data_IF_695493294467
#
_entry.id   IF_695493294467
#
_cell.length_a   1.000
_cell.length_b   1.000
_cell.length_c   1.000
_cell.angle_alpha   90.00
_cell.angle_beta   90.00
_cell.angle_gamma   90.00
#
_symmetry.space_group_name_H-M   'P 1'
#
loop_
_entity.id
_entity.type
_entity.pdbx_description
1 polymer ?
#
# COMPACT_ATOMS: atom_id res chain seq x y z
N UNK A 1 -6.61 63.92 -14.53
CA UNK A 1 -7.87 62.64 -14.08
C UNK A 1 -8.12 61.99 -15.42
N UNK A 2 -7.68 60.59 -15.55
CA UNK A 2 -7.02 59.33 -15.05
C UNK A 2 -6.87 58.79 -16.18
N UNK A 3 -5.88 58.23 -16.66
CA UNK A 3 -5.11 57.77 -17.68
C UNK A 3 -5.84 55.88 -17.25
N UNK A 4 -6.23 55.09 -18.19
CA UNK A 4 -6.54 53.68 -17.78
C UNK A 4 -5.78 53.12 -18.26
N UNK A 5 -4.54 52.24 -17.71
CA UNK A 5 -3.68 51.26 -17.73
C UNK A 5 -4.00 50.11 -17.71
N UNK A 6 -4.24 49.66 -18.57
CA UNK A 6 -4.37 48.40 -18.86
C UNK A 6 -3.30 46.94 -18.12
N UNK A 7 -3.34 46.34 -17.07
CA UNK A 7 -2.97 45.69 -16.52
C UNK A 7 -2.41 44.65 -17.31
N UNK A 8 -0.87 44.15 -17.80
CA UNK A 8 -0.82 43.16 -18.59
C UNK A 8 -0.31 41.82 -17.71
N UNK A 9 -1.15 40.88 -17.99
CA UNK A 9 -1.08 39.85 -16.82
C UNK A 9 -0.05 38.68 -17.35
N UNK A 10 1.22 39.15 -16.41
CA UNK A 10 2.44 37.92 -16.69
C UNK A 10 2.38 37.34 -16.23
N UNK A 11 2.70 35.56 -17.12
CA UNK A 11 2.85 34.28 -16.23
C UNK A 11 4.09 33.81 -15.37
N UNK A 12 4.20 34.24 -13.89
CA UNK A 12 5.07 33.70 -13.41
C UNK A 12 4.90 31.97 -13.14
N UNK A 13 5.20 31.69 -14.38
CA UNK A 13 6.22 30.24 -14.23
C UNK A 13 7.76 30.93 -14.45
N UNK A 14 8.23 30.83 -13.30
CA UNK A 14 9.89 30.53 -13.20
C UNK A 14 10.41 29.63 -13.81
N UNK A 15 11.48 29.07 -14.16
CA UNK A 15 11.72 27.76 -15.00
C UNK A 15 12.47 27.01 -13.85
N UNK A 16 12.00 25.92 -13.97
CA UNK A 16 11.82 25.08 -13.28
C UNK A 16 13.68 25.08 -12.82
N UNK A 17 14.24 24.86 -11.86
CA UNK A 17 16.26 24.78 -11.87
C UNK A 17 16.46 23.71 -12.63
N UNK A 18 17.25 23.51 -13.74
CA UNK A 18 18.47 22.40 -14.22
C UNK A 18 18.52 21.79 -12.97
N UNK A 19 17.57 20.10 -12.82
CA UNK A 19 18.51 19.79 -12.01
C UNK A 19 19.93 19.24 -12.31
N UNK A 20 20.87 19.26 -10.89
CA UNK A 20 22.14 19.51 -11.25
C UNK A 20 22.81 18.17 -11.55
N UNK A 21 24.00 18.27 -12.60
CA UNK A 21 24.41 16.96 -12.74
C UNK A 21 24.87 16.26 -11.79
N UNK A 22 24.79 14.93 -11.74
CA UNK A 22 24.52 13.86 -10.50
C UNK A 22 26.07 13.76 -10.51
N UNK A 23 26.60 13.36 -8.65
CA UNK A 23 27.48 13.35 -8.65
C UNK A 23 28.32 11.62 -9.04
N UNK A 24 29.74 12.08 -9.09
CA UNK A 24 30.41 10.30 -9.42
C UNK A 24 29.97 9.41 -8.68
N UNK A 25 29.37 9.84 -7.10
CA UNK A 25 28.81 8.63 -6.35
C UNK A 25 27.64 8.53 -6.84
N UNK A 26 26.41 9.18 -6.87
CA UNK A 26 25.52 8.95 -7.44
C UNK A 26 25.13 7.91 -8.64
N UNK A 27 26.04 8.56 -9.75
CA UNK A 27 26.66 7.55 -11.12
C UNK A 27 27.00 6.12 -10.83
N UNK A 28 27.87 5.87 -9.93
CA UNK A 28 28.34 4.37 -9.36
C UNK A 28 27.58 3.85 -8.68
N UNK A 29 26.15 4.42 -7.41
CA UNK A 29 25.27 3.70 -7.44
C UNK A 29 24.01 3.25 -7.72
N UNK A 30 23.66 4.31 -8.95
CA UNK A 30 22.39 4.03 -10.01
C UNK A 30 23.18 2.68 -10.73
N UNK A 31 24.11 2.86 -11.27
CA UNK A 31 25.02 1.44 -11.96
C UNK A 31 24.64 0.63 -11.16
N UNK A 32 25.41 0.52 -10.03
CA UNK A 32 25.45 -0.96 -9.03
C UNK A 32 23.96 -0.96 -8.64
N UNK A 33 22.87 -0.69 -8.07
CA UNK A 33 21.77 -0.85 -8.16
C UNK A 33 20.83 -1.01 -9.34
N UNK A 34 21.39 -0.78 -11.13
CA UNK A 34 20.71 -0.92 -12.40
C UNK A 34 21.56 -2.99 -12.03
N UNK A 35 22.75 -2.84 -11.93
CA UNK A 35 23.39 -4.17 -11.58
C UNK A 35 22.72 -5.50 -11.08
N UNK A 36 22.33 -4.86 -9.75
CA UNK A 36 21.71 -5.98 -8.85
C UNK A 36 20.63 -6.31 -9.27
N UNK A 37 19.48 -5.32 -9.86
CA UNK A 37 18.07 -5.78 -10.28
C UNK A 37 18.27 -6.38 -11.06
N UNK A 38 19.14 -6.05 -12.33
CA UNK A 38 19.38 -7.26 -13.87
C UNK A 38 19.61 -8.30 -13.08
N UNK A 39 20.65 -8.81 -11.68
CA UNK A 39 20.68 -9.92 -11.24
C UNK A 39 19.31 -10.77 -10.56
N UNK A 40 18.27 -9.57 -9.97
CA UNK A 40 17.50 -10.28 -9.17
C UNK A 40 16.03 -10.45 -10.02
N UNK A 41 15.91 -11.86 -10.08
CA UNK A 41 14.67 -12.23 -10.85
C UNK A 41 13.40 -12.97 -10.34
N UNK A 42 12.37 -12.32 -10.62
CA UNK A 42 11.36 -13.14 -9.85
C UNK A 42 11.30 -14.62 -9.51
N UNK A 43 11.35 -15.13 -8.92
CA UNK A 43 11.52 -16.50 -8.60
C UNK A 43 10.40 -17.50 -8.97
N UNK A 44 9.53 -16.94 -9.43
CA UNK A 44 8.12 -17.56 -9.64
C UNK A 44 7.45 -17.24 -10.38
N UNK A 45 6.55 -18.11 -11.55
CA UNK A 45 5.78 -17.77 -12.02
C UNK A 45 4.29 -17.06 -11.95
N UNK A 46 3.56 -17.94 -11.29
CA UNK A 46 2.87 -17.47 -10.45
C UNK A 46 2.58 -17.65 -9.04
N UNK A 47 1.59 -16.81 -8.02
CA UNK A 47 2.04 -16.77 -6.52
C UNK A 47 1.77 -17.92 -5.76
N UNK A 48 2.30 -18.46 -4.93
CA UNK A 48 2.63 -20.09 -4.04
C UNK A 48 1.71 -19.65 -2.99
N UNK A 49 0.47 -20.49 -2.74
CA UNK A 49 -0.80 -20.41 -1.34
C UNK A 49 0.30 -21.63 -0.82
N UNK A 50 1.79 -21.12 0.26
CA UNK A 50 1.79 -21.43 1.33
C UNK A 50 0.69 -20.74 2.84
N UNK A 51 1.07 -21.53 3.77
CA UNK A 51 0.22 -20.76 5.11
C UNK A 51 1.39 -20.13 5.91
N UNK A 52 1.14 -19.40 6.53
CA UNK A 52 1.92 -18.13 7.28
C UNK A 52 1.18 -19.01 8.97
N UNK A 53 2.44 -19.01 9.52
CA UNK A 53 2.56 -19.31 10.88
C UNK A 53 1.39 -18.42 11.59
N UNK A 54 1.68 -17.08 11.66
CA UNK A 54 0.87 -16.34 12.46
C UNK A 54 -0.69 -16.14 12.23
N UNK A 55 -1.04 -16.48 11.10
CA UNK A 55 -2.25 -16.80 10.53
C UNK A 55 -2.93 -18.51 11.41
N UNK A 56 -2.38 -19.04 11.51
CA UNK A 56 -3.02 -20.27 12.13
C UNK A 56 -3.74 -19.91 13.47
N UNK A 57 -4.88 -21.00 13.69
CA UNK A 57 -5.87 -20.51 14.79
C UNK A 57 -5.14 -21.45 15.98
N UNK A 58 -3.89 -22.33 16.00
CA UNK A 58 -3.33 -22.59 17.12
C UNK A 58 -2.38 -21.36 17.19
N UNK A 59 -2.08 -20.64 16.53
CA UNK A 59 -0.89 -19.72 17.38
C UNK A 59 -1.00 -18.85 18.01
N UNK A 60 -0.32 -19.07 19.40
CA UNK A 60 -0.86 -18.20 20.43
C UNK A 60 -0.73 -17.01 19.97
N UNK A 61 -2.21 -16.35 21.00
CA UNK A 61 -2.30 -14.83 20.10
C UNK A 61 -1.80 -13.77 21.14
N UNK A 62 -1.00 -13.96 21.83
CA UNK A 62 0.25 -13.13 22.72
C UNK A 62 0.98 -13.08 22.24
N UNK A 63 1.83 -14.26 20.92
CA UNK A 63 2.74 -14.24 20.29
C UNK A 63 2.47 -13.21 19.20
N UNK A 64 1.58 -14.23 18.24
CA UNK A 64 0.54 -13.31 17.39
C UNK A 64 0.58 -11.39 17.52
N UNK A 65 0.37 -10.83 18.71
CA UNK A 65 0.06 -9.63 19.30
C UNK A 65 1.53 -8.65 18.89
N UNK A 66 2.65 -9.95 19.20
CA UNK A 66 4.35 -9.16 19.30
C UNK A 66 4.69 -9.50 18.06
N UNK A 67 4.41 -10.37 16.84
CA UNK A 67 4.83 -10.20 15.77
C UNK A 67 3.83 -9.01 14.95
N UNK A 68 3.04 -8.71 15.02
CA UNK A 68 2.14 -7.40 14.69
C UNK A 68 2.91 -6.40 14.90
N UNK A 69 3.38 -6.12 16.25
CA UNK A 69 3.79 -5.35 16.82
C UNK A 69 5.26 -4.98 16.41
N UNK A 70 6.18 -6.33 16.35
CA UNK A 70 7.06 -5.86 15.25
C UNK A 70 7.12 -5.20 14.06
N UNK A 71 5.86 -5.85 13.27
CA UNK A 71 5.55 -5.37 11.47
C UNK A 71 5.52 -4.17 11.80
N UNK A 72 4.64 -3.95 12.85
CA UNK A 72 4.30 -2.24 13.08
C UNK A 72 5.76 -1.51 12.99
N UNK A 73 6.34 -1.92 14.00
CA UNK A 73 7.72 -1.30 14.12
C UNK A 73 8.84 -1.18 13.08
N UNK A 74 9.11 -2.45 12.06
CA UNK A 74 9.52 -2.28 10.69
C UNK A 74 8.89 -1.43 9.38
N UNK A 75 7.71 -1.22 10.16
CA UNK A 75 7.07 -0.16 8.98
C UNK A 75 7.20 1.33 9.17
N UNK A 76 7.19 1.42 10.45
CA UNK A 76 7.26 2.73 10.93
C UNK A 76 8.54 3.67 11.66
N UNK A 77 9.54 2.81 11.60
CA UNK A 77 10.78 3.23 12.03
C UNK A 77 11.44 3.44 10.93
N UNK A 78 12.64 4.37 11.02
CA UNK A 78 14.01 4.39 9.76
C UNK A 78 14.51 3.46 10.79
N UNK A 79 15.04 2.55 9.32
CA UNK A 79 16.26 2.19 10.02
C UNK A 79 17.69 3.30 9.84
N UNK A 80 18.46 3.50 10.48
CA UNK A 80 19.67 4.35 10.19
C UNK A 80 20.47 3.90 9.12
N UNK A 81 21.21 4.28 7.99
CA UNK A 81 22.06 4.24 7.39
C UNK A 81 21.69 3.90 6.03
N UNK A 82 20.82 2.50 6.31
CA UNK A 82 20.26 2.09 4.80
C UNK A 82 18.52 2.26 4.67
N UNK A 83 18.00 3.51 5.25
CA UNK A 83 16.61 3.91 5.14
C UNK A 83 16.84 5.10 4.78
N UNK A 84 16.00 5.98 3.97
CA UNK A 84 16.24 7.50 3.63
C UNK A 84 14.64 8.07 5.08
N UNK A 85 13.61 7.19 4.27
CA UNK A 85 13.09 7.46 5.19
C UNK A 85 12.14 6.11 5.65
N UNK A 86 11.25 5.98 6.90
CA UNK A 86 10.50 4.70 7.24
C UNK A 86 9.65 4.12 6.10
N UNK A 87 9.25 2.92 5.34
CA UNK A 87 8.39 2.30 4.56
C UNK A 87 6.70 3.04 4.97
N UNK A 88 6.74 3.38 6.21
CA UNK A 88 5.03 3.77 6.07
C UNK A 88 5.25 5.30 5.79
N UNK A 89 6.08 6.30 5.91
CA UNK A 89 6.47 7.54 5.28
C UNK A 89 6.69 7.53 3.36
N UNK A 90 6.60 6.47 2.93
CA UNK A 90 6.96 6.29 1.32
C UNK A 90 5.86 6.19 1.32
N UNK A 91 4.67 4.86 1.87
CA UNK A 91 3.46 4.66 1.25
C UNK A 91 2.70 5.35 1.71
N UNK A 92 2.58 6.65 2.45
CA UNK A 92 1.85 7.82 2.65
C UNK A 92 2.29 8.71 1.27
N UNK A 93 3.56 8.87 0.85
CA UNK A 93 4.09 10.20 -0.30
C UNK A 93 3.53 9.30 -1.39
N UNK A 94 3.05 7.61 -1.80
CA UNK A 94 2.49 6.87 -2.64
C UNK A 94 1.31 7.59 -2.21
N UNK A 95 0.27 7.44 -1.43
CA UNK A 95 -1.13 7.51 -1.27
C UNK A 95 -1.80 9.12 -1.58
N UNK A 96 -0.90 9.84 -0.87
CA UNK A 96 -0.68 11.64 -1.35
C UNK A 96 -0.57 11.33 -3.11
N UNK A 97 0.13 10.77 -3.94
CA UNK A 97 0.09 11.25 -4.81
C UNK A 97 -1.19 10.45 -5.70
N UNK A 98 -0.97 9.54 -5.60
CA UNK A 98 -2.54 8.38 -5.83
C UNK A 98 -4.15 9.13 -5.74
N UNK A 99 -4.15 10.21 -3.94
CA UNK A 99 -5.59 10.92 -3.97
C UNK A 99 -5.22 12.03 -4.88
N UNK A 100 -4.24 12.82 -5.07
CA UNK A 100 -4.54 13.74 -5.55
C UNK A 100 -4.31 13.62 -7.55
N UNK A 101 -4.20 12.71 -8.12
CA UNK A 101 -4.88 11.99 -9.21
C UNK A 101 -6.09 12.04 -9.34
N UNK A 102 -7.05 12.02 -8.12
CA UNK A 102 -7.92 12.04 -8.06
C UNK A 102 -8.78 13.29 -8.34
N UNK A 103 -9.97 13.60 -9.04
CA UNK A 103 -10.41 14.81 -9.14
C UNK A 103 -11.32 15.19 -8.12
N UNK A 104 -10.92 16.25 -6.99
CA UNK A 104 -11.96 16.73 -6.55
C UNK A 104 -13.51 17.17 -7.20
N UNK A 105 -14.50 16.58 -6.48
CA UNK A 105 -15.56 17.16 -6.70
C UNK A 105 -16.16 18.25 -5.96
N UNK A 106 -16.60 19.14 -6.07
CA UNK A 106 -17.50 20.22 -5.37
C UNK A 106 -18.47 19.82 -4.29
N UNK A 107 -18.04 20.12 -3.29
CA UNK A 107 -19.40 19.42 -1.81
C UNK A 107 -18.97 17.74 -2.09
N UNK A 108 -18.24 17.70 -2.42
CA UNK A 108 -18.17 16.43 -1.76
C UNK A 108 -16.69 15.84 -1.27
N UNK A 109 -16.69 14.80 0.14
CA UNK A 109 -15.98 14.33 0.75
C UNK A 109 -15.22 13.58 0.34
N UNK A 110 -13.97 12.94 0.18
CA UNK A 110 -13.17 11.84 0.29
C UNK A 110 -12.69 11.18 1.65
N UNK A 111 -12.95 9.82 1.81
CA UNK A 111 -11.70 9.07 2.75
C UNK A 111 -11.33 7.92 2.22
N UNK A 112 -10.23 7.64 2.71
CA UNK A 112 -9.23 6.45 2.67
C UNK A 112 -10.49 5.62 3.68
N UNK A 113 -10.54 4.45 3.20
CA UNK A 113 -10.91 2.75 3.92
C UNK A 113 -10.02 1.74 4.01
N UNK A 114 -9.30 1.84 5.12
CA UNK A 114 -8.30 0.17 4.84
C UNK A 114 -8.97 -0.62 4.98
N UNK A 115 -8.82 -1.57 4.09
CA UNK A 115 -9.53 -3.18 3.98
C UNK A 115 -8.47 -4.15 4.82
N UNK A 116 -8.72 -4.58 5.40
CA UNK A 116 -8.36 -6.19 6.25
C UNK A 116 -6.91 -5.44 7.13
N UNK A 117 -7.37 -4.40 7.63
CA UNK A 117 -6.48 -3.86 8.83
C UNK A 117 -5.83 -4.33 10.11
N UNK A 118 -6.40 -5.58 10.02
CA UNK A 118 -6.20 -6.14 11.08
C UNK A 118 -5.95 -5.33 12.46
N UNK A 119 -4.96 -5.49 13.40
CA UNK A 119 -5.18 -4.16 14.52
C UNK A 119 -4.60 -3.74 14.10
N UNK A 120 -4.55 -2.85 12.67
CA UNK A 120 -4.42 -1.27 11.99
C UNK A 120 -2.65 -1.01 11.33
N UNK A 121 -2.22 -1.78 11.99
CA UNK A 121 -0.58 -2.25 11.58
C UNK A 121 -0.09 -0.81 10.98
N UNK A 122 0.48 -0.49 10.36
CA UNK A 122 1.04 1.04 9.83
C UNK A 122 0.20 2.04 9.28
N UNK A 123 -1.41 1.68 9.46
CA UNK A 123 -2.42 2.69 8.66
C UNK A 123 -2.33 3.85 9.86
N UNK A 124 -2.49 3.51 10.93
CA UNK A 124 -2.64 4.89 11.62
C UNK A 124 -1.43 5.94 12.14
N UNK A 125 -0.26 5.55 11.48
CA UNK A 125 0.99 6.70 10.80
C UNK A 125 1.01 6.97 9.61
N UNK A 126 0.35 6.37 8.54
CA UNK A 126 0.55 6.51 7.52
C UNK A 126 -0.84 7.90 7.31
N UNK A 127 -1.50 7.80 7.75
CA UNK A 127 -2.71 8.63 8.25
C UNK A 127 -2.35 9.97 8.48
N UNK A 128 -1.57 10.16 9.79
CA UNK A 128 -1.02 11.49 10.07
C UNK A 128 -0.02 11.80 9.62
N UNK A 129 1.13 11.06 8.25
CA UNK A 129 1.64 11.88 7.52
C UNK A 129 1.69 12.03 6.25
N UNK A 130 0.02 11.56 5.62
CA UNK A 130 -0.71 11.70 4.61
C UNK A 130 -1.39 13.42 4.63
N UNK A 131 -1.85 13.34 6.58
CA UNK A 131 -2.15 14.46 6.47
C UNK A 131 -1.74 15.64 6.70
N UNK A 132 -0.59 14.97 7.06
CA UNK A 132 0.48 16.48 7.10
C UNK A 132 0.80 16.79 5.98
N UNK A 133 1.42 15.62 5.19
CA UNK A 133 1.67 15.93 3.69
C UNK A 133 0.83 17.05 3.06
N UNK A 134 -0.62 17.12 2.94
CA UNK A 134 -1.92 17.51 2.60
C UNK A 134 -1.64 18.86 3.32
N UNK A 135 -1.43 19.07 4.77
CA UNK A 135 -1.49 20.28 5.13
C UNK A 135 -0.14 21.17 4.74
N UNK A 136 0.77 20.48 4.38
CA UNK A 136 2.07 21.13 3.72
C UNK A 136 1.53 22.12 2.17
N UNK A 137 1.05 21.23 2.00
CA UNK A 137 0.01 21.41 0.36
C UNK A 137 -1.01 22.60 0.60
N UNK A 138 -1.20 22.96 1.49
CA UNK A 138 -2.48 23.47 1.85
C UNK A 138 -3.82 23.03 1.77
N UNK A 139 -4.13 21.90 1.30
CA UNK A 139 -5.14 21.04 1.64
C UNK A 139 -5.80 20.26 2.81
N UNK A 140 -6.74 20.22 2.75
CA UNK A 140 -7.99 19.72 4.04
C UNK A 140 -7.50 18.21 4.33
N UNK A 141 -7.70 17.95 5.58
CA UNK A 141 -7.17 16.53 6.21
C UNK A 141 -8.22 15.67 5.42
N UNK A 142 -8.10 14.52 5.15
CA UNK A 142 -8.29 13.42 5.14
C UNK A 142 -8.81 12.04 5.70
N UNK A 143 -10.19 11.97 6.06
CA UNK A 143 -10.50 10.96 6.92
C UNK A 143 -9.77 9.57 6.61
N UNK A 144 -9.66 8.54 7.34
CA UNK A 144 -8.87 7.04 7.43
C UNK A 144 -9.99 6.28 8.05
N UNK A 145 -10.64 5.46 7.91
CA UNK A 145 -11.03 3.95 8.15
C UNK A 145 -10.51 3.20 8.51
N UNK A 146 -10.46 2.27 9.49
CA UNK A 146 -10.53 0.44 9.79
C UNK A 146 -11.38 -0.13 9.85
N UNK A 147 -10.98 -1.23 8.55
CA UNK A 147 -12.09 -2.51 8.52
C UNK A 147 -11.68 -3.47 8.51
N UNK A 148 -12.14 -4.79 8.90
CA UNK A 148 -11.76 -5.92 8.65
C UNK A 148 -12.60 -7.10 8.75
N UNK A 149 -12.53 -8.18 8.43
CA UNK A 149 -13.62 -8.98 8.59
C UNK A 149 -14.22 -9.52 9.90
N UNK A 150 -12.40 -9.81 10.72
CA UNK A 150 -12.26 -9.96 12.26
C UNK A 150 -11.88 -8.40 12.72
N UNK A 151 -12.62 -7.48 12.97
CA UNK A 151 -12.09 -6.33 14.28
C UNK A 151 -11.64 -6.43 15.25
N UNK A 152 -10.48 -5.88 15.31
CA UNK A 152 -9.89 -5.70 16.39
C UNK A 152 -9.85 -4.28 17.32
N UNK A 153 -11.07 -3.96 17.78
CA UNK A 153 -11.89 -2.61 18.16
C UNK A 153 -11.10 -2.39 19.49
N UNK A 154 -10.40 -3.09 20.66
CA UNK A 154 -9.33 -2.44 21.27
C UNK A 154 -8.39 -1.34 20.63
N UNK A 155 -7.73 -2.45 19.83
CA UNK A 155 -6.56 -1.89 18.93
C UNK A 155 -6.98 -0.55 18.32
N UNK A 156 -8.09 -0.61 17.48
CA UNK A 156 -8.34 0.42 17.00
C UNK A 156 -8.74 1.61 17.69
N UNK A 157 -9.69 1.56 18.50
CA UNK A 157 -10.12 2.50 19.91
C UNK A 157 -8.59 3.38 20.26
N UNK A 158 -7.95 2.58 20.60
CA UNK A 158 -6.41 2.87 20.92
C UNK A 158 -5.80 4.01 20.44
N UNK A 159 -5.94 3.59 19.10
CA UNK A 159 -4.88 4.41 17.88
C UNK A 159 -5.73 5.43 17.26
N UNK A 160 -8.00 5.41 17.33
CA UNK A 160 -8.34 6.65 16.89
C UNK A 160 -8.30 7.36 17.91
N UNK A 161 -7.87 7.03 19.10
CA UNK A 161 -8.07 7.87 20.13
C UNK A 161 -6.89 9.46 20.05
N UNK A 162 -6.15 8.91 19.30
CA UNK A 162 -4.56 9.82 19.03
C UNK A 162 -4.78 10.54 17.34
N UNK A 163 -5.83 10.59 17.27
CA UNK A 163 -6.09 11.43 16.07
C UNK A 163 -7.55 11.36 15.59
N UNK A 164 -8.01 12.93 15.46
CA UNK A 164 -9.19 13.37 14.85
C UNK A 164 -9.73 12.75 13.68
N UNK A 165 -8.64 11.96 13.21
CA UNK A 165 -8.83 11.70 11.24
C UNK A 165 -8.78 10.17 10.67
N UNK A 166 -8.56 9.43 12.14
CA UNK A 166 -8.79 8.17 12.49
C UNK A 166 -10.30 7.69 12.93
N UNK A 167 -10.82 6.91 12.22
CA UNK A 167 -12.12 5.81 12.41
C UNK A 167 -11.79 4.48 12.08
N UNK A 168 -12.53 4.17 12.46
CA UNK A 168 -12.81 2.70 12.41
C UNK A 168 -14.15 1.78 12.19
N UNK A 169 -15.12 1.10 11.56
CA UNK A 169 -15.69 0.61 11.45
C UNK A 169 -15.68 -0.89 12.16
N UNK A 170 -16.90 -1.07 13.28
CA UNK A 170 -16.71 -2.26 14.64
C UNK A 170 -17.34 -3.33 14.33
N UNK A 171 -18.10 -3.53 12.85
CA UNK A 171 -18.76 -4.69 12.21
C UNK A 171 -18.00 -5.32 11.41
N UNK A 172 -17.74 -6.60 11.31
CA UNK A 172 -16.89 -7.72 10.09
C UNK A 172 -17.42 -6.69 8.76
N UNK A 173 -16.10 -6.68 8.02
CA UNK A 173 -16.48 -5.97 6.41
C UNK A 173 -15.55 -7.30 5.76
N UNK A 174 -16.67 -7.54 4.84
CA UNK A 174 -16.26 -8.54 3.46
C UNK A 174 -15.54 -7.60 3.05
N UNK A 175 -14.30 -7.74 1.72
CA UNK A 175 -13.35 -6.98 1.04
C UNK A 175 -14.41 -7.36 -0.16
N UNK A 176 -15.29 -8.19 -0.55
CA UNK A 176 -16.09 -8.35 -1.95
C UNK A 176 -17.12 -8.33 -1.73
N UNK A 177 -17.68 -7.96 -0.50
CA UNK A 177 -19.15 -7.17 -0.66
C UNK A 177 -19.65 -6.47 0.79
N UNK A 178 -18.94 -5.34 0.81
CA UNK A 178 -18.78 -4.45 1.89
C UNK A 178 -20.13 -3.78 2.25
N UNK A 179 -20.47 -3.41 3.19
CA UNK A 179 -21.28 -2.63 3.41
C UNK A 179 -21.72 -1.48 2.76
N UNK A 180 -23.13 -0.46 2.68
CA UNK A 180 -23.72 0.66 1.72
C UNK A 180 -22.27 1.96 3.14
N UNK A 181 -21.99 1.63 4.17
CA UNK A 181 -21.34 2.20 5.13
C UNK A 181 -20.06 2.72 4.63
N UNK A 182 -19.57 1.47 4.00
CA UNK A 182 -18.32 1.69 3.40
C UNK A 182 -17.94 1.56 2.01
N UNK A 183 -18.95 2.09 1.01
CA UNK A 183 -18.56 2.23 -0.42
C UNK A 183 -18.87 3.42 -0.79
N UNK A 184 -18.67 3.76 -1.68
CA UNK A 184 -18.72 5.28 -2.26
C UNK A 184 -19.93 5.68 -2.40
N UNK A 185 -20.31 6.96 -2.25
CA UNK A 185 -21.41 7.48 -2.63
C UNK A 185 -21.83 8.09 -4.26
N UNK A 186 -20.98 7.76 -4.83
CA UNK A 186 -20.60 7.95 -6.73
C UNK A 186 -21.33 6.74 -7.39
N UNK A 187 -21.68 5.52 -6.35
CA UNK A 187 -22.26 4.10 -6.68
C UNK A 187 -23.73 4.44 -6.45
N UNK A 188 -24.13 4.07 -7.61
CA UNK A 188 -26.32 3.78 -7.57
C UNK A 188 -25.86 2.56 -6.92
N UNK A 189 -26.40 2.77 -5.62
CA UNK A 189 -26.99 1.72 -4.60
C UNK A 189 -28.55 1.51 -5.15
N UNK A 190 -29.07 0.44 -5.91
CA UNK A 190 -30.06 -0.33 -6.33
C UNK A 190 -30.74 -1.13 -4.73
N UNK A 191 -31.18 -0.52 -3.83
CA UNK A 191 -31.44 -0.60 -2.61
C UNK A 191 -32.26 -0.15 -1.59
N UNK A 192 -32.66 -0.73 -0.98
CA UNK A 192 -33.83 -0.12 0.17
C UNK A 192 -32.53 0.66 1.73
N UNK A 193 -31.49 0.35 1.78
CA UNK A 193 -30.66 0.62 2.58
C UNK A 193 -30.12 1.98 3.25
N UNK A 194 -30.96 3.29 2.42
CA UNK A 194 -30.88 4.39 1.99
C UNK A 194 -30.44 5.42 3.71
N UNK A 195 -30.44 4.25 4.80
CA UNK A 195 -29.89 4.85 5.83
C UNK A 195 -28.78 4.81 6.83
N UNK A 196 -28.11 3.98 5.78
CA UNK A 196 -27.07 3.54 6.24
C UNK A 196 -25.59 3.62 5.42
N UNK A 197 -26.17 4.78 4.21
CA UNK A 197 -25.11 4.86 3.38
C UNK A 197 -23.91 5.67 3.74
N UNK A 198 -22.90 5.39 3.15
CA UNK A 198 -21.69 6.46 3.29
C UNK A 198 -21.78 8.12 2.45
N UNK A 199 -21.55 9.45 3.32
CA UNK A 199 -21.86 10.62 3.21
C UNK A 199 -20.73 10.86 2.11
N UNK A 200 -19.54 9.95 1.94
CA UNK A 200 -18.35 10.63 1.14
C UNK A 200 -17.77 9.57 -0.03
N UNK A 201 -16.79 9.73 -0.86
CA UNK A 201 -16.57 9.23 -1.69
C UNK A 201 -15.12 8.24 -0.87
N UNK A 202 -14.67 7.11 -1.86
CA UNK A 202 -13.90 6.11 -1.05
C UNK A 202 -13.22 5.86 -1.94
N UNK A 203 -11.80 5.82 -1.23
CA UNK A 203 -10.16 5.52 -1.94
C UNK A 203 -9.89 4.08 -1.03
N UNK A 204 -10.19 2.73 -1.33
CA UNK A 204 -9.38 2.12 -0.69
C UNK A 204 -8.54 1.89 -0.63
N UNK A 205 -7.90 1.16 0.67
CA UNK A 205 -6.43 1.06 0.86
C UNK A 205 -6.41 -0.30 1.16
N UNK A 206 -5.35 -1.31 0.79
CA UNK A 206 -4.89 -2.43 0.46
C UNK A 206 -3.47 -2.76 1.18
N UNK A 207 -3.23 -2.53 2.50
CA UNK A 207 -1.86 -2.06 3.26
C UNK A 207 -1.27 -3.60 3.53
N UNK A 208 -0.26 -4.02 2.95
CA UNK A 208 0.12 -5.78 3.50
C UNK A 208 -0.84 -6.62 3.30
N UNK A 209 -1.99 -6.46 2.73
CA UNK A 209 -2.75 -7.63 2.87
C UNK A 209 -3.43 -8.32 1.51
N UNK A 210 -3.28 -7.79 0.46
CA UNK A 210 -3.60 -8.68 -0.84
C UNK A 210 -3.07 -9.40 -0.78
N UNK A 211 -1.99 -10.31 -0.99
CA UNK A 211 -1.09 -11.36 -1.11
C UNK A 211 -1.98 -12.49 -0.35
N UNK A 212 -2.75 -12.31 0.81
CA UNK A 212 -3.45 -13.06 1.49
C UNK A 212 -4.94 -13.60 0.31
N UNK A 213 -5.09 -12.97 -0.20
CA UNK A 213 -6.21 -13.70 -0.91
C UNK A 213 -5.70 -14.16 -2.37
N UNK A 214 -6.57 -15.92 -2.29
CA UNK A 214 -6.66 -16.66 -3.69
C UNK A 214 -7.10 -15.96 -4.61
N UNK A 215 -6.99 -16.66 -5.93
CA UNK A 215 -7.26 -15.65 -6.99
C UNK A 215 -8.52 -15.76 -7.24
N UNK A 216 -9.52 -16.59 -7.04
CA UNK A 216 -10.78 -16.51 -6.96
C UNK A 216 -11.08 -15.27 -5.87
N UNK A 217 -11.25 -15.27 -4.90
CA UNK A 217 -11.36 -14.03 -3.85
C UNK A 217 -10.60 -12.83 -4.23
N UNK A 218 -9.98 -12.82 -4.58
CA UNK A 218 -9.10 -11.76 -5.21
C UNK A 218 -9.38 -10.89 -6.55
N UNK A 219 -10.08 -11.71 -7.60
CA UNK A 219 -10.84 -11.09 -8.41
C UNK A 219 -11.83 -10.62 -8.01
N UNK A 220 -12.91 -11.56 -6.94
CA UNK A 220 -14.29 -10.58 -6.24
C UNK A 220 -13.56 -9.14 -5.57
N UNK A 221 -12.44 -9.34 -4.96
CA UNK A 221 -11.83 -8.38 -4.07
C UNK A 221 -11.57 -6.82 -4.87
N UNK A 222 -10.89 -7.46 -6.13
CA UNK A 222 -10.94 -6.31 -7.68
C UNK A 222 -12.40 -5.88 -7.88
N UNK A 223 -12.98 -6.94 -8.68
CA UNK A 223 -14.46 -6.23 -8.89
C UNK A 223 -15.16 -5.60 -7.97
N UNK A 224 -15.44 -6.24 -6.84
CA UNK A 224 -16.07 -4.93 -5.78
C UNK A 224 -14.99 -3.88 -5.57
N UNK A 225 -13.41 -3.45 -5.47
CA UNK A 225 -13.25 -2.32 -5.15
C UNK A 225 -13.87 -1.09 -6.42
N UNK A 226 -13.51 -1.88 -7.74
CA UNK A 226 -13.64 -0.76 -9.12
C UNK A 226 -14.95 -0.39 -9.01
N UNK A 227 -16.20 -1.26 -8.67
CA UNK A 227 -17.84 -1.10 -8.78
C UNK A 227 -18.22 -0.41 -7.80
N UNK A 228 -17.11 -0.10 -6.23
CA UNK A 228 -17.88 0.27 -5.01
C UNK A 228 -17.08 1.99 -4.57
N UNK A 229 -15.84 1.51 -5.45
CA UNK A 229 -14.82 3.46 -5.19
C UNK A 229 -14.72 4.37 -5.74
N UNK A 230 -13.95 5.24 -5.99
CA UNK A 230 -13.70 6.22 -6.84
C UNK A 230 -11.76 5.72 -6.96
N UNK A 231 -10.82 5.27 -6.44
CA UNK A 231 -9.90 4.81 -6.56
C UNK A 231 -9.27 3.79 -5.29
N UNK A 232 -8.37 3.19 -5.26
CA UNK A 232 -7.58 1.99 -4.86
C UNK A 232 -6.14 2.28 -4.85
N UNK A 233 -5.24 1.61 -3.23
CA UNK A 233 -4.23 1.67 -3.70
C UNK A 233 -3.98 -0.10 -2.25
N UNK A 234 -3.05 -1.08 -3.68
CA UNK A 234 -1.85 -1.93 -2.71
C UNK A 234 -1.04 -1.45 -2.52
N UNK A 235 -0.58 -1.62 -1.71
CA UNK A 235 0.83 -1.55 -1.31
C UNK A 235 1.33 -2.52 -0.04
N UNK A 236 2.65 -3.62 -0.92
CA UNK A 236 3.17 -4.76 -0.18
C UNK A 236 4.57 -4.37 -0.06
N UNK A 237 5.19 -4.36 1.00
CA UNK A 237 6.59 -4.06 1.70
C UNK A 237 7.36 -5.38 0.72
N UNK A 238 7.18 -6.34 0.26
CA UNK A 238 7.22 -7.55 -0.15
C UNK A 238 7.25 -7.44 -1.86
N UNK A 239 8.42 -8.41 -2.71
CA UNK A 239 7.73 -8.86 -3.73
C UNK A 239 8.55 -10.46 -3.92
N UNK A 240 8.22 -11.12 -5.03
CA UNK A 240 8.33 -12.49 -5.44
C UNK A 240 9.60 -12.20 -6.09
N UNK A 241 10.83 -11.31 -6.00
CA UNK A 241 12.45 -11.51 -6.48
C UNK A 241 12.85 -12.07 -5.35
N UNK A 242 13.99 -12.62 -5.49
CA UNK A 242 15.63 -13.15 -5.15
C UNK A 242 15.74 -12.34 -3.49
N UNK A 243 16.11 -11.11 -4.36
CA UNK A 243 16.50 -9.84 -3.29
C UNK A 243 15.09 -9.59 -2.18
N UNK A 244 14.12 -10.02 -2.59
CA UNK A 244 13.21 -9.91 -1.38
C UNK A 244 13.08 -11.02 -0.74
N UNK A 245 13.34 -12.28 -0.83
CA UNK A 245 13.52 -13.48 -0.20
C UNK A 245 14.52 -13.45 0.76
N UNK A 246 15.57 -12.65 0.25
CA UNK A 246 17.09 -12.86 1.17
C UNK A 246 17.18 -11.64 1.96
N UNK A 247 16.31 -10.46 1.55
CA UNK A 247 15.24 -9.96 2.67
C UNK A 247 15.16 -10.26 3.86
N UNK A 248 13.63 -11.28 3.87
CA UNK A 248 13.23 -12.10 4.74
C UNK A 248 14.09 -13.13 5.73
N UNK A 249 15.24 -13.48 4.72
CA UNK A 249 16.19 -14.22 5.51
C UNK A 249 16.83 -13.04 6.64
N UNK A 250 17.30 -12.39 6.21
CA UNK A 250 18.23 -10.86 6.93
C UNK A 250 17.63 -10.13 7.74
N UNK A 251 15.79 -9.75 7.65
CA UNK A 251 15.05 -9.67 8.78
C UNK A 251 15.20 -10.48 10.32
N UNK A 252 15.62 -11.35 9.89
CA UNK A 252 15.42 -13.11 10.98
C UNK A 252 16.94 -12.29 12.06
N UNK A 253 17.90 -11.83 11.05
CA UNK A 253 19.12 -11.37 12.38
C UNK A 253 19.00 -9.67 12.67
N UNK A 254 18.12 -9.04 11.67
CA UNK A 254 17.71 -7.47 11.98
C UNK A 254 17.12 -7.66 13.39
N UNK A 255 16.17 -8.25 13.77
CA UNK A 255 15.04 -8.68 14.64
C UNK A 255 16.32 -8.59 15.95
N UNK A 256 17.26 -9.90 16.02
CA UNK A 256 17.87 -9.67 17.17
C UNK A 256 18.67 -7.94 17.62
N UNK A 257 19.12 -6.92 16.48
CA UNK A 257 19.17 -5.65 16.79
C UNK A 257 18.19 -4.98 17.17
N UNK A 258 16.90 -5.04 16.15
CA UNK A 258 16.08 -3.83 16.71
C UNK A 258 15.24 -4.09 17.66
N UNK A 259 14.98 -5.37 18.27
CA UNK A 259 14.78 -5.90 19.44
C UNK A 259 14.72 -4.84 20.29
N UNK A 260 15.97 -4.88 20.69
CA UNK A 260 16.97 -4.30 22.34
C UNK A 260 16.10 -2.76 22.44
N UNK A 261 16.10 -2.17 20.89
CA UNK A 261 15.74 -0.25 20.99
C UNK A 261 14.41 -0.35 21.04
N UNK A 262 13.57 -1.26 20.44
CA UNK A 262 11.76 -0.85 20.01
C UNK A 262 11.42 -1.67 21.08
N UNK A 263 12.01 -2.53 21.82
CA UNK A 263 11.02 -3.21 22.86
C UNK A 263 11.83 -3.78 23.95
N UNK A 264 12.66 -2.68 24.38
CA UNK A 264 13.36 -3.15 26.07
C UNK A 264 12.34 -3.12 27.10
N UNK A 265 11.56 -2.62 27.08
CA UNK A 265 10.55 -3.00 27.76
C UNK A 265 9.49 -3.84 28.09
N UNK A 266 9.28 -4.61 27.18
CA UNK A 266 8.48 -6.06 26.98
C UNK A 266 9.22 -7.24 26.91
N UNK A 267 9.10 -7.40 28.19
CA UNK A 267 10.23 -8.66 28.95
C UNK A 267 9.58 -10.09 27.80
N UNK A 268 8.44 -10.06 27.11
CA UNK A 268 8.06 -11.44 26.74
C UNK A 268 8.24 -11.34 25.14
N UNK A 269 8.68 -9.95 24.22
CA UNK A 269 9.52 -9.94 23.79
C UNK A 269 10.48 -10.12 23.57
N UNK A 270 11.46 -9.78 24.78
CA UNK A 270 13.12 -10.32 24.61
C UNK A 270 13.27 -12.00 24.85
N UNK A 271 12.53 -12.04 25.74
CA UNK A 271 12.15 -13.89 25.74
C UNK A 271 12.27 -14.42 24.48
N UNK A 272 11.31 -14.33 23.65
CA UNK A 272 10.89 -15.02 22.56
C UNK A 272 11.71 -14.55 21.44
N UNK A 273 12.50 -13.07 21.49
CA UNK A 273 13.57 -12.96 20.38
C UNK A 273 14.92 -13.49 20.89
N UNK A 274 15.42 -13.80 22.13
CA UNK A 274 16.42 -14.00 22.64
C UNK A 274 17.09 -15.35 22.74
N UNK A 275 16.16 -16.07 23.70
CA UNK A 275 16.17 -16.90 24.28
C UNK A 275 15.16 -18.36 23.62
N UNK A 276 14.29 -18.12 22.99
CA UNK A 276 13.39 -18.81 22.53
C UNK A 276 13.38 -17.98 20.87
N UNK A 277 13.63 -17.92 19.75
CA UNK A 277 13.70 -17.50 18.86
C UNK A 277 12.56 -17.46 18.00
N UNK A 278 11.65 -18.00 18.33
CA UNK A 278 9.94 -18.46 18.02
C UNK A 278 9.80 -16.74 17.04
N UNK A 279 9.86 -15.30 17.51
CA UNK A 279 9.16 -14.28 16.87
C UNK A 279 10.43 -14.13 15.61
N UNK A 280 11.71 -13.87 15.33
CA UNK A 280 12.41 -14.00 14.09
C UNK A 280 12.44 -15.26 13.00
N UNK A 281 11.96 -16.28 13.90
CA UNK A 281 11.78 -17.38 13.27
C UNK A 281 9.96 -17.73 12.35
N UNK A 282 9.24 -17.00 13.26
CA UNK A 282 8.10 -17.04 12.28
C UNK A 282 8.37 -15.94 11.70
N UNK A 283 8.04 -14.56 12.07
CA UNK A 283 8.15 -13.12 11.18
C UNK A 283 9.26 -13.35 10.06
N UNK A 284 10.35 -13.72 9.52
CA UNK A 284 11.12 -14.43 8.67
C UNK A 284 10.33 -15.77 8.19
N UNK A 285 9.86 -16.37 8.34
CA UNK A 285 9.02 -17.47 7.47
C UNK A 285 7.76 -16.93 7.10
N UNK A 286 6.79 -16.17 7.75
CA UNK A 286 5.91 -15.28 6.95
C UNK A 286 5.79 -14.56 6.47
N UNK A 287 7.29 -13.57 6.68
CA UNK A 287 7.34 -12.77 5.06
C UNK A 287 8.15 -13.59 3.92
N UNK A 288 8.78 -14.48 4.21
CA UNK A 288 8.95 -15.28 2.81
C UNK A 288 8.06 -16.09 2.09
N UNK A 289 7.09 -16.55 2.87
CA UNK A 289 5.46 -16.87 2.45
C UNK A 289 4.84 -15.33 1.92
N UNK A 290 4.39 -14.54 2.78
CA UNK A 290 3.88 -13.24 2.30
C UNK A 290 4.99 -12.45 0.99
N UNK A 291 6.15 -12.81 0.65
CA UNK A 291 6.93 -12.40 -0.76
C UNK A 291 6.39 -13.47 -1.82
N UNK A 292 6.25 -14.91 -1.36
CA UNK A 292 5.98 -15.57 -2.40
C UNK A 292 4.59 -15.92 -3.36
N UNK A 293 3.56 -15.21 -2.04
CA UNK A 293 2.24 -15.02 -2.35
C UNK A 293 1.92 -13.63 -2.91
N UNK A 294 3.13 -12.78 -3.12
CA UNK A 294 2.40 -11.16 -3.69
C UNK A 294 2.75 -11.38 -4.62
N UNK A 295 1.64 -10.76 -5.79
CA UNK A 295 1.09 -10.39 -7.23
C UNK A 295 1.82 -9.46 -7.59
N UNK A 296 2.34 -9.55 -8.69
CA UNK A 296 3.11 -8.32 -9.78
C UNK A 296 1.99 -7.32 -10.17
N UNK A 297 2.34 -6.47 -10.77
CA UNK A 297 1.40 -5.40 -11.31
C UNK A 297 0.85 -6.28 -12.75
N UNK A 298 1.24 -6.79 -13.63
CA UNK A 298 0.64 -7.43 -14.46
C UNK A 298 -0.32 -8.92 -14.14
N UNK A 299 -0.09 -9.73 -12.82
CA UNK A 299 -0.98 -10.32 -12.78
C UNK A 299 -2.27 -9.78 -11.98
N UNK A 300 -2.32 -8.65 -11.38
CA UNK A 300 -3.30 -7.64 -11.11
C UNK A 300 -3.98 -7.66 -12.23
N UNK A 301 -3.38 -7.26 -13.02
CA UNK A 301 -4.43 -6.48 -14.50
C UNK A 301 -5.30 -7.53 -14.78
N UNK A 302 -4.25 -8.93 -14.74
CA UNK A 302 -4.58 -10.17 -15.65
C UNK A 302 -6.19 -10.79 -14.27
N UNK A 303 -5.84 -10.05 -13.46
CA UNK A 303 -7.21 -10.40 -12.72
C UNK A 303 -8.43 -9.50 -12.72
N UNK A 304 -8.14 -7.95 -13.37
CA UNK A 304 -9.57 -7.38 -13.35
C UNK A 304 -9.59 -7.57 -15.00
N UNK A 305 -9.17 -7.71 -15.52
CA UNK A 305 -8.75 -7.90 -17.18
C UNK A 305 -8.79 -9.42 -17.85
N UNK A 306 -9.70 -10.39 -17.59
CA UNK A 306 -8.74 -12.01 -17.68
C UNK A 306 -8.80 -11.59 -19.47
N UNK A 307 -9.40 -10.83 -20.51
CA UNK A 307 -9.14 -10.88 -22.05
C UNK A 307 -7.61 -10.28 -22.00
N UNK A 308 -6.60 -9.99 -21.19
CA UNK A 308 -5.39 -10.01 -20.89
C UNK A 308 -4.70 -11.01 -21.15
N UNK A 309 -5.34 -12.10 -20.72
CA UNK A 309 -4.63 -13.47 -20.47
C UNK A 309 -4.44 -14.14 -21.77
N UNK A 310 -5.49 -13.61 -22.85
CA UNK A 310 -5.45 -14.11 -24.08
C UNK A 310 -4.80 -13.15 -24.86
N UNK A 311 -4.63 -11.72 -24.73
CA UNK A 311 -3.49 -10.76 -25.42
C UNK A 311 -1.93 -11.88 -24.80
N UNK A 312 -2.00 -12.00 -23.71
CA UNK A 312 -0.42 -12.39 -23.80
C UNK A 312 0.09 -13.62 -24.14
N UNK A 313 -1.06 -14.64 -24.26
CA UNK A 313 -0.90 -15.65 -25.46
C UNK A 313 -0.91 -15.46 -26.48
N UNK A 314 -1.03 -14.55 -27.31
CA UNK A 314 -1.09 -14.35 -28.62
C UNK A 314 0.29 -13.97 -28.92
N UNK A 315 0.62 -14.18 -30.38
CA UNK A 315 1.79 -13.78 -31.27
C UNK A 315 2.21 -12.05 -30.81
N UNK A 316 1.64 -11.32 -30.27
CA UNK A 316 1.68 -9.95 -29.72
C UNK A 316 2.10 -10.07 -28.14
N UNK A 317 1.91 -11.39 -27.91
CA UNK A 317 1.99 -11.45 -25.74
C UNK A 317 3.42 -10.93 -25.48
N UNK A 318 4.53 -11.03 -25.97
CA UNK A 318 5.75 -10.33 -25.38
C UNK A 318 5.85 -8.71 -25.63
N UNK A 319 4.94 -8.31 -26.53
CA UNK A 319 5.05 -6.75 -26.83
C UNK A 319 4.07 -6.42 -25.26
N UNK A 320 2.94 -7.00 -25.92
CA UNK A 320 2.03 -6.23 -24.65
C UNK A 320 3.17 -6.49 -23.13
N UNK A 321 3.38 -7.65 -23.15
CA UNK A 321 4.07 -7.53 -21.32
C UNK A 321 4.95 -6.79 -20.88
N UNK A 322 6.31 -6.39 -22.68
CA UNK A 322 7.27 -5.34 -22.75
C UNK A 322 6.14 -4.01 -22.29
N UNK A 323 5.67 -3.49 -22.63
CA UNK A 323 4.66 -2.29 -22.49
C UNK A 323 4.40 -2.29 -21.26
N UNK A 324 3.49 -2.80 -20.79
CA UNK A 324 3.15 -2.99 -19.26
C UNK A 324 4.00 -3.25 -18.26
N UNK A 325 5.22 -3.44 -18.63
CA UNK A 325 6.65 -3.75 -17.86
C UNK A 325 7.10 -2.56 -17.45
N UNK A 326 6.91 -1.49 -18.72
CA UNK A 326 8.06 -0.65 -19.07
C UNK A 326 7.01 0.82 -18.25
N UNK A 327 5.88 0.73 -19.03
CA UNK A 327 5.02 2.08 -18.27
C UNK A 327 4.32 1.77 -17.05
N UNK A 328 4.03 0.49 -16.47
CA UNK A 328 3.32 0.55 -15.20
C UNK A 328 2.34 1.09 -15.19
N UNK A 329 1.65 0.78 -16.40
CA UNK A 329 0.15 1.45 -16.80
C UNK A 329 -0.98 1.04 -17.18
N UNK A 330 -1.95 0.60 -17.58
CA UNK A 330 -2.78 -0.02 -17.87
C UNK A 330 -4.40 0.85 -18.12
N UNK A 331 -5.33 0.71 -19.28
CA UNK A 331 -6.71 1.53 -18.93
C UNK A 331 -7.18 0.64 -19.30
N UNK A 332 -8.61 0.35 -18.23
CA UNK A 332 -9.03 -0.90 -18.72
C UNK A 332 -10.43 -0.61 -17.63
N UNK A 333 -11.79 -0.60 -18.52
CA UNK A 333 -13.26 -0.14 -18.58
C UNK A 333 -13.49 1.20 -17.41
N UNK A 334 -12.53 2.27 -17.72
CA UNK A 334 -13.32 3.48 -17.35
C UNK A 334 -12.02 3.83 -16.22
N UNK A 335 -11.11 2.77 -15.81
CA UNK A 335 -9.99 2.93 -15.12
C UNK A 335 -8.64 3.28 -15.32
N UNK A 336 -7.77 4.03 -14.90
CA UNK A 336 -6.14 3.90 -15.03
C UNK A 336 -5.65 3.51 -13.79
N UNK A 337 -4.77 2.47 -14.03
CA UNK A 337 -3.99 1.51 -13.14
C UNK A 337 -2.85 2.51 -13.25
N UNK A 338 -2.04 2.22 -12.19
CA UNK A 338 -0.15 2.68 -12.34
C UNK A 338 0.21 1.41 -11.62
N UNK A 339 1.11 0.57 -11.48
CA UNK A 339 2.07 -0.33 -10.65
C UNK A 339 3.56 0.15 -10.61
N UNK A 340 3.98 -0.05 -9.44
CA UNK A 340 5.61 0.59 -9.17
C UNK A 340 6.41 -0.01 -8.59
N UNK A 341 7.88 0.29 -7.91
CA UNK A 341 8.50 -0.33 -7.34
C UNK A 341 9.40 0.69 -6.68
N UNK A 342 9.68 1.00 -5.48
CA UNK A 342 10.17 2.07 -4.80
C UNK A 342 11.02 1.40 -3.82
N UNK A 343 12.72 1.55 -3.72
CA UNK A 343 13.41 1.46 -2.76
C UNK A 343 12.95 1.75 -1.34
N UNK A 344 12.65 1.38 -0.30
CA UNK A 344 12.51 1.76 1.33
C UNK A 344 13.87 1.62 1.66
N UNK A 345 14.41 0.35 1.36
CA UNK A 345 15.44 -0.23 2.41
C UNK A 345 16.66 -0.61 1.09
N UNK A 346 17.65 0.11 1.48
CA UNK A 346 19.32 0.27 0.30
C UNK A 346 19.99 -1.27 0.87
N UNK A 347 20.51 -2.01 -0.19
CA UNK A 347 20.29 -1.92 -1.57
C UNK A 347 19.19 -2.72 -2.48
N UNK A 348 18.40 -3.57 -1.61
CA UNK A 348 17.63 -4.59 -2.10
C UNK A 348 16.24 -4.25 -2.27
N UNK A 349 15.64 -3.39 -1.20
CA UNK A 349 14.11 -3.45 -0.22
C UNK A 349 13.39 -2.50 -1.10
N UNK A 350 12.43 -3.50 -1.64
CA UNK A 350 11.45 -2.45 -2.81
C UNK A 350 9.62 -2.41 -2.32
N UNK A 351 8.87 -1.73 -1.80
CA UNK A 351 7.60 -1.49 -1.59
C UNK A 351 6.93 -1.26 -3.21
N UNK A 352 6.47 -2.30 -3.09
CA UNK A 352 5.59 -2.74 -4.45
C UNK A 352 3.94 -1.72 -4.53
N UNK A 353 3.62 -1.22 -5.32
CA UNK A 353 2.32 -0.73 -5.16
C UNK A 353 2.12 -0.58 -6.29
N UNK A 354 0.74 -0.71 -6.41
CA UNK A 354 -0.74 -0.90 -7.38
C UNK A 354 -1.74 0.51 -7.14
N UNK A 355 -2.08 1.22 -7.73
CA UNK A 355 -3.13 2.13 -7.45
C UNK A 355 -3.86 2.41 -8.99
N UNK A 356 -5.10 2.48 -8.75
CA UNK A 356 -6.24 2.24 -9.48
C UNK A 356 -6.77 3.77 -9.15
N UNK A 357 -7.61 4.60 -9.93
CA UNK A 357 -8.59 5.43 -10.21
C UNK A 357 -9.30 5.49 -11.67
N UNK A 358 -10.59 6.10 -11.03
CA UNK A 358 -11.71 5.88 -11.92
C UNK A 358 -11.74 7.11 -13.01
N UNK A 359 -11.60 7.29 -14.17
CA UNK A 359 -11.93 8.23 -14.77
C UNK A 359 -13.35 8.68 -15.32
N UNK A 360 -13.80 9.34 -14.55
CA UNK A 360 -14.84 10.00 -14.79
C UNK A 360 -15.35 9.96 -16.58
N UNK A 361 -16.31 9.34 -16.78
CA UNK A 361 -16.71 9.49 -18.61
C UNK A 361 -17.38 10.84 -18.34
N UNK A 362 -16.65 11.73 -19.43
CA UNK A 362 -17.35 13.04 -19.28
C UNK A 362 -19.11 13.14 -19.63
N UNK A 363 -19.34 13.79 -18.64
CA UNK A 363 -20.86 14.21 -18.71
C UNK A 363 -21.08 14.62 -20.05
#
# INVERSE_FOLDING_TARGET
MSHQQAAEETPLVGPSSPSACPSRLETLNRWFLSAIDSLNPIVTTTPWRLFEICDQCIFPSFLRRRCQAMLAAEWTHRLPIIQQTSPAEMAATLIVKALDEIKDVEGSKLTVVDFCSGGGGPVPIIEKLVNKKRAEQHKPPIPFTLTDINPHIDAWMAASMRSANLGYFPQPVDATNPPSAVISTTVSADGTDTQFRSDTRIFRLYCLAFHHFPDDLARKVLASTIDTSDGFAIVELQDRRLASLLLMFLDFWLMFVVTVFWFWNDPLQLLFTYIFPVLPFTLSFDGFVSSLRTRTFLEVMTLIDPSLEAALQSSQGRAVRQVLQETGTADIEGWVFKGGREMHTWPIGYMNYIVGRKVNSRH
#
